data_IF_451126284727
#
_entry.id   IF_451126284727
#
_cell.length_a   1.000
_cell.length_b   1.000
_cell.length_c   1.000
_cell.angle_alpha   90.00
_cell.angle_beta   90.00
_cell.angle_gamma   90.00
#
_symmetry.space_group_name_H-M   'P 1'
#
loop_
_entity.id
_entity.type
_entity.pdbx_description
1 polymer ?
#
# COMPACT_ATOMS: atom_id res chain seq x y z
N UNK A 1 -2.37 15.11 -7.03
CA UNK A 1 -3.58 14.24 -7.18
C UNK A 1 -3.12 14.53 -9.16
N UNK A 2 -3.28 13.47 -9.63
CA UNK A 2 -3.29 12.89 -11.17
C UNK A 2 -4.53 14.49 -11.82
N UNK A 3 -3.91 15.18 -12.45
CA UNK A 3 -4.49 15.70 -13.13
C UNK A 3 -5.27 15.49 -14.49
N UNK A 4 -4.69 14.45 -15.22
CA UNK A 4 -5.58 14.11 -16.35
C UNK A 4 -5.22 12.05 -16.38
N UNK A 5 -5.43 11.44 -15.30
CA UNK A 5 -5.28 9.97 -15.29
C UNK A 5 -6.22 9.09 -16.28
N UNK A 6 -6.13 8.36 -17.07
CA UNK A 6 -6.98 7.43 -18.13
C UNK A 6 -7.35 6.31 -16.94
N UNK A 7 -6.95 6.10 -15.70
CA UNK A 7 -7.93 5.27 -15.11
C UNK A 7 -7.29 5.39 -13.32
N UNK A 8 -8.25 4.96 -12.56
CA UNK A 8 -8.02 5.12 -11.07
C UNK A 8 -8.18 3.53 -10.36
N UNK A 9 -7.31 3.16 -10.19
CA UNK A 9 -7.80 1.89 -9.25
C UNK A 9 -7.82 2.20 -7.37
N UNK A 10 -9.10 1.90 -7.07
CA UNK A 10 -9.18 1.97 -5.91
C UNK A 10 -8.38 0.89 -4.63
N UNK A 11 -8.92 1.07 -3.46
CA UNK A 11 -8.22 0.29 -2.53
C UNK A 11 -9.11 -1.63 -2.50
N UNK A 12 -10.43 -1.15 -2.37
CA UNK A 12 -10.69 -2.82 -3.33
C UNK A 12 -10.20 -3.86 -4.22
N UNK A 13 -9.79 -3.36 -5.39
CA UNK A 13 -8.79 -3.87 -6.28
C UNK A 13 -7.25 -4.30 -5.48
N UNK A 14 -6.81 -5.24 -4.67
CA UNK A 14 -5.90 -5.72 -4.57
C UNK A 14 -5.34 -6.71 -4.33
N UNK A 15 -4.33 -7.57 -3.62
CA UNK A 15 -4.25 -9.09 -3.69
C UNK A 15 -3.05 -8.83 -2.64
N UNK A 16 -2.85 -10.34 -2.47
CA UNK A 16 -2.06 -10.62 -0.84
C UNK A 16 -1.08 -11.03 -1.44
N UNK A 17 -0.76 -11.40 -2.02
CA UNK A 17 0.51 -12.23 -2.68
C UNK A 17 1.04 -12.27 -4.38
N UNK A 18 1.99 -12.46 -5.12
CA UNK A 18 2.21 -12.74 -6.43
C UNK A 18 1.79 -13.88 -7.20
N UNK A 19 0.74 -13.68 -7.88
CA UNK A 19 0.40 -14.78 -8.46
C UNK A 19 -0.16 -14.74 -10.35
N UNK A 20 -0.18 -15.52 -10.52
CA UNK A 20 0.05 -15.21 -12.35
C UNK A 20 -1.63 -15.69 -12.46
N UNK A 21 -1.97 -16.50 -11.89
CA UNK A 21 -3.51 -16.36 -12.18
C UNK A 21 -4.59 -15.83 -11.43
N UNK A 22 -4.28 -15.05 -11.43
CA UNK A 22 -5.26 -13.50 -10.49
C UNK A 22 -5.42 -13.01 -11.60
N UNK A 23 -6.85 -12.34 -11.82
CA UNK A 23 -7.62 -11.92 -12.84
C UNK A 23 -7.28 -10.07 -13.17
N UNK A 24 -6.83 -9.69 -13.71
CA UNK A 24 -6.13 -7.93 -13.65
C UNK A 24 -7.50 -7.25 -13.59
N UNK A 25 -6.84 -6.65 -11.96
CA UNK A 25 -8.03 -5.61 -12.00
C UNK A 25 -8.30 -4.43 -12.91
N UNK A 26 -7.48 -4.53 -13.78
CA UNK A 26 -7.13 -3.30 -15.27
C UNK A 26 -6.91 -3.97 -16.56
N UNK A 27 -6.91 -3.92 -17.55
CA UNK A 27 -6.76 -3.56 -18.73
C UNK A 27 -6.21 -2.22 -18.95
N UNK A 28 -4.58 -2.22 -19.69
CA UNK A 28 -4.37 -0.70 -20.48
C UNK A 28 -3.87 -0.96 -21.64
N UNK A 29 -3.88 0.01 -22.37
CA UNK A 29 -2.58 0.05 -23.36
C UNK A 29 -1.48 0.42 -22.93
N UNK A 30 -0.40 0.28 -23.44
CA UNK A 30 0.74 1.07 -23.18
C UNK A 30 0.82 2.60 -23.49
N UNK A 31 1.57 3.35 -22.31
CA UNK A 31 1.65 4.50 -22.28
C UNK A 31 0.31 5.34 -21.26
N UNK A 32 -0.48 4.66 -21.44
CA UNK A 32 -1.74 4.99 -20.58
C UNK A 32 -1.31 5.75 -18.93
N UNK A 33 -1.81 6.19 -17.87
CA UNK A 33 -2.07 6.67 -17.06
C UNK A 33 -2.97 6.62 -15.63
N UNK A 34 -2.02 5.66 -15.18
CA UNK A 34 -3.27 5.32 -13.72
C UNK A 34 -2.88 5.74 -12.11
N UNK A 35 -3.94 6.29 -11.96
CA UNK A 35 -3.59 6.83 -10.36
C UNK A 35 -4.36 5.58 -9.31
N UNK A 36 -3.47 5.05 -8.18
CA UNK A 36 -3.46 3.98 -7.24
C UNK A 36 -3.68 4.22 -6.04
N UNK A 37 -5.03 4.54 -5.79
CA UNK A 37 -5.51 4.52 -4.09
C UNK A 37 -4.91 3.17 -3.42
N UNK A 38 -3.75 3.45 -3.08
CA UNK A 38 -2.99 2.01 -2.10
C UNK A 38 -3.62 1.60 -0.88
N UNK A 39 -3.93 1.16 -0.38
CA UNK A 39 -4.00 0.65 1.35
C UNK A 39 -2.53 1.25 1.95
N UNK A 40 -2.22 1.17 3.17
CA UNK A 40 -0.86 1.08 3.95
C UNK A 40 -0.23 -0.51 4.11
N UNK A 41 0.39 -0.94 4.24
CA UNK A 41 1.49 -2.21 4.52
C UNK A 41 -0.02 -2.44 5.68
N UNK A 42 -0.67 -2.38 6.72
CA UNK A 42 -1.18 -3.07 7.19
C UNK A 42 -2.62 -3.37 6.80
N UNK A 43 -3.05 -3.15 5.64
CA UNK A 43 -4.29 -3.05 4.42
C UNK A 43 -5.43 -2.36 5.44
N UNK A 44 -4.70 -1.16 6.24
CA UNK A 44 -5.49 -0.18 7.31
C UNK A 44 -6.23 -0.82 8.13
N UNK A 45 -5.35 -1.83 9.01
CA UNK A 45 -5.95 -2.34 9.84
C UNK A 45 -5.13 -1.26 11.66
N UNK A 46 -4.10 -0.46 11.23
CA UNK A 46 -3.46 0.44 11.72
C UNK A 46 -3.70 1.91 11.36
N UNK A 47 -4.84 3.10 12.16
CA UNK A 47 -5.27 4.10 11.95
C UNK A 47 -4.79 5.06 13.02
N UNK A 48 -5.70 6.07 13.16
CA UNK A 48 -4.96 7.27 13.97
C UNK A 48 -5.16 7.44 14.96
N UNK A 49 -6.34 6.12 15.46
CA UNK A 49 -6.99 5.58 16.74
C UNK A 49 -6.23 4.68 17.02
N UNK A 50 -5.26 4.12 16.33
CA UNK A 50 -5.08 2.40 17.03
C UNK A 50 -3.80 2.36 18.48
N UNK A 51 -3.99 1.23 18.80
CA UNK A 51 -3.16 1.79 20.16
C UNK A 51 -2.41 -0.16 20.50
N UNK A 52 -1.58 -0.07 21.28
CA UNK A 52 -0.58 -1.17 21.23
C UNK A 52 -1.43 -2.56 21.33
N UNK A 53 -2.58 -2.72 21.58
CA UNK A 53 -3.45 -3.91 21.11
C UNK A 53 -3.55 -3.86 20.08
N UNK A 54 -4.23 -3.06 18.77
CA UNK A 54 -4.08 -3.02 17.74
C UNK A 54 -2.78 -3.44 16.67
N UNK A 55 -1.43 -3.42 17.52
CA UNK A 55 -0.24 -4.29 17.02
C UNK A 55 -0.29 -5.44 16.86
N UNK A 56 -0.72 -6.04 18.35
CA UNK A 56 -0.97 -7.22 19.04
C UNK A 56 -1.92 -7.86 18.25
N UNK A 57 -3.13 -7.76 18.07
CA UNK A 57 -3.93 -8.03 17.02
C UNK A 57 -3.73 -8.06 15.53
N UNK A 58 -2.74 -7.55 14.68
CA UNK A 58 -2.57 -7.29 13.66
C UNK A 58 -2.48 -8.71 12.73
N UNK A 59 -3.45 -8.93 11.95
CA UNK A 59 -3.33 -10.03 10.84
C UNK A 59 -2.16 -9.99 10.19
N UNK A 60 -0.91 -10.92 10.01
CA UNK A 60 0.12 -11.07 9.33
C UNK A 60 -0.65 -11.73 7.57
N UNK A 61 -2.04 -12.93 7.85
CA UNK A 61 -2.40 -12.96 6.60
C UNK A 61 -2.92 -11.99 5.68
N UNK A 62 -2.95 -10.75 6.24
CA UNK A 62 -3.85 -9.56 5.64
C UNK A 62 -2.57 -8.34 5.39
N UNK A 63 -1.43 -8.78 5.71
CA UNK A 63 -0.55 -7.13 5.84
C UNK A 63 0.25 -7.49 4.05
N UNK A 64 0.70 -5.92 3.89
CA UNK A 64 1.05 -6.11 2.40
C UNK A 64 0.37 -5.94 1.07
N UNK A 65 -1.19 -5.22 1.15
CA UNK A 65 -2.33 -5.30 -0.25
C UNK A 65 -1.16 -4.57 -1.55
N UNK A 66 -1.13 -5.47 -2.14
CA UNK A 66 -0.80 -4.74 -3.51
C UNK A 66 -1.64 -4.60 -4.36
N UNK A 67 -2.03 -3.04 -4.70
CA UNK A 67 -3.02 -2.55 -5.46
C UNK A 67 -2.92 -3.34 -7.52
N UNK A 68 -3.86 -4.18 -7.25
CA UNK A 68 -3.66 -4.69 -9.10
C UNK A 68 -4.60 -6.03 -8.90
N UNK A 69 -3.64 -6.58 -9.95
CA UNK A 69 -2.96 -6.93 -11.10
C UNK A 69 -3.36 -5.85 -12.59
N UNK A 70 -2.16 -4.97 -12.98
CA UNK A 70 -2.28 -4.79 -13.96
C UNK A 70 -2.03 -4.91 -15.44
N UNK A 71 -3.08 -5.69 -16.27
CA UNK A 71 -2.67 -6.50 -17.68
C UNK A 71 -1.91 -5.12 -18.88
N UNK A 72 -0.90 -5.16 -19.21
CA UNK A 72 -0.46 -4.45 -20.65
C UNK A 72 -0.55 -4.58 -21.97
N UNK A 73 -1.49 -4.33 -22.30
CA UNK A 73 -1.46 -4.50 -23.90
C UNK A 73 -0.06 -4.95 -24.57
N UNK A 74 0.18 -6.40 -25.33
CA UNK A 74 0.98 -6.43 -26.14
C UNK A 74 2.72 -7.17 -24.55
N UNK A 75 2.38 -6.84 -23.93
CA UNK A 75 3.28 -6.70 -22.75
C UNK A 75 3.62 -8.49 -22.87
N UNK A 76 4.74 -8.96 -23.52
CA UNK A 76 5.21 -10.62 -23.64
C UNK A 76 6.23 -11.17 -22.12
N UNK A 77 6.26 -12.54 -21.93
CA UNK A 77 8.09 -12.75 -21.23
C UNK A 77 9.07 -12.23 -22.26
N UNK A 78 10.05 -11.88 -21.45
CA UNK A 78 10.99 -11.43 -21.57
C UNK A 78 11.24 -9.79 -21.89
N UNK A 79 10.08 -9.04 -22.20
CA UNK A 79 9.83 -7.53 -22.47
C UNK A 79 10.09 -6.69 -21.03
N UNK A 80 10.42 -5.40 -20.81
CA UNK A 80 10.81 -4.80 -19.86
C UNK A 80 9.77 -4.00 -19.63
N UNK A 81 9.03 -3.70 -18.66
CA UNK A 81 7.70 -2.47 -18.33
C UNK A 81 8.56 -1.43 -17.64
N UNK A 82 8.65 -0.22 -18.65
CA UNK A 82 8.91 1.34 -18.00
C UNK A 82 7.90 1.42 -17.48
N UNK A 83 7.52 1.99 -16.25
CA UNK A 83 6.72 2.56 -15.06
C UNK A 83 7.50 3.89 -14.78
N UNK A 84 6.67 5.32 -14.91
CA UNK A 84 7.22 6.74 -14.89
C UNK A 84 6.08 6.88 -13.72
N UNK A 85 6.64 7.53 -12.49
CA UNK A 85 6.06 7.87 -11.22
C UNK A 85 5.82 9.22 -11.38
N UNK A 86 4.71 9.65 -11.58
CA UNK A 86 4.44 11.31 -12.16
C UNK A 86 4.35 11.81 -11.17
N UNK A 87 3.64 11.32 -9.74
CA UNK A 87 2.98 11.72 -8.40
C UNK A 87 2.94 10.86 -7.90
N UNK A 88 3.12 11.45 -6.44
CA UNK A 88 2.62 10.95 -5.20
C UNK A 88 2.05 11.32 -4.35
N UNK A 89 0.87 11.25 -3.54
CA UNK A 89 -0.11 11.88 -2.27
C UNK A 89 0.12 10.86 -1.42
N UNK A 90 0.08 11.07 -0.01
CA UNK A 90 -0.36 10.47 0.79
C UNK A 90 -1.53 10.54 1.46
N UNK A 91 -2.12 9.57 2.01
CA UNK A 91 -3.77 9.18 2.60
C UNK A 91 -3.64 10.73 3.45
N UNK A 92 -4.60 11.20 3.75
CA UNK A 92 -4.72 12.50 4.34
C UNK A 92 -6.34 11.83 5.00
N UNK A 93 -6.35 11.74 6.80
CA UNK A 93 -7.51 11.89 7.34
C UNK A 93 -7.68 13.37 8.33
N UNK A 94 -8.21 13.62 8.06
CA UNK A 94 -8.91 14.94 8.60
C UNK A 94 -8.24 16.08 8.37
N UNK A 95 -7.35 16.28 7.16
CA UNK A 95 -6.63 17.60 6.99
C UNK A 95 -5.46 17.12 7.03
N UNK A 96 -4.87 16.16 7.85
CA UNK A 96 -3.60 15.67 8.17
C UNK A 96 -3.20 14.69 7.48
N UNK A 97 -1.43 14.61 6.91
CA UNK A 97 -0.87 13.48 6.89
C UNK A 97 -0.61 12.55 8.01
N UNK A 98 -0.70 10.75 7.69
CA UNK A 98 -0.77 9.95 8.79
C UNK A 98 0.10 8.94 8.34
N UNK A 99 0.74 8.09 9.23
CA UNK A 99 1.82 7.26 9.02
C UNK A 99 1.75 6.33 10.32
N UNK A 100 2.51 5.37 10.67
CA UNK A 100 2.45 4.99 12.17
C UNK A 100 4.10 3.85 11.59
N UNK A 101 4.97 3.84 13.14
CA UNK A 101 5.88 3.01 13.25
C UNK A 101 5.36 2.19 13.98
N UNK A 102 5.92 0.50 14.38
CA UNK A 102 5.58 -0.36 15.61
C UNK A 102 7.10 -0.97 15.73
N UNK A 103 6.74 -1.46 16.75
CA UNK A 103 7.91 -2.72 17.10
C UNK A 103 6.61 -3.88 17.44
N UNK A 104 6.74 -4.66 16.68
CA UNK A 104 5.84 -6.02 16.32
C UNK A 104 6.61 -6.91 17.32
N UNK A 105 6.15 -7.78 18.77
CA UNK A 105 7.01 -8.56 19.03
C UNK A 105 6.85 -9.92 17.90
N UNK A 106 8.46 -10.91 17.90
CA UNK A 106 8.75 -11.83 17.61
C UNK A 106 8.95 -11.11 15.76
N UNK A 107 8.79 -9.64 15.66
CA UNK A 107 9.34 -9.73 13.77
C UNK A 107 10.00 -8.83 14.11
N UNK A 108 10.97 -8.72 12.98
CA UNK A 108 12.21 -7.58 12.57
C UNK A 108 13.18 -8.05 13.24
N UNK A 109 14.57 -7.55 12.83
CA UNK A 109 15.93 -7.49 13.11
C UNK A 109 16.24 -8.25 14.84
N UNK A 110 15.66 -7.09 15.48
CA UNK A 110 16.24 -6.92 16.80
C UNK A 110 14.60 -7.38 17.95
N UNK A 111 14.00 -8.55 17.39
CA UNK A 111 12.91 -8.94 17.86
C UNK A 111 13.09 -10.14 19.48
N UNK A 112 14.10 -10.40 19.48
CA UNK A 112 14.72 -10.71 20.63
C UNK A 112 14.91 -10.24 21.75
N UNK A 113 15.64 -8.84 21.27
CA UNK A 113 15.76 -7.37 22.14
C UNK A 113 14.56 -6.73 22.65
N UNK A 114 13.88 -6.93 21.75
CA UNK A 114 12.55 -6.22 21.80
C UNK A 114 11.06 -6.90 21.96
N UNK A 115 10.97 -7.39 23.04
CA UNK A 115 9.63 -8.56 22.86
C UNK A 115 8.52 -7.87 23.32
N UNK A 116 8.65 -6.67 23.64
CA UNK A 116 6.73 -5.99 23.84
C UNK A 116 6.77 -4.97 22.94
N UNK A 117 4.95 -4.60 22.51
CA UNK A 117 4.87 -4.16 21.71
C UNK A 117 4.78 -2.92 21.94
N UNK A 118 5.30 -1.61 20.61
CA UNK A 118 5.52 -0.33 20.74
C UNK A 118 4.77 0.01 19.08
N UNK A 119 4.23 1.56 19.38
CA UNK A 119 3.48 2.29 18.42
C UNK A 119 3.68 3.19 18.29
N UNK A 120 3.97 4.42 17.66
CA UNK A 120 4.21 5.81 17.31
C UNK A 120 3.53 5.73 16.21
N UNK A 121 2.16 6.76 16.64
CA UNK A 121 1.24 7.46 15.24
C UNK A 121 1.90 8.93 14.85
N UNK A 122 2.17 9.24 13.58
CA UNK A 122 3.00 9.85 12.85
C UNK A 122 1.35 10.72 12.48
N UNK A 123 1.41 12.05 12.47
CA UNK A 123 0.80 13.54 12.30
C UNK A 123 1.69 14.51 11.20
N UNK A 124 0.94 14.69 10.57
CA UNK A 124 2.26 15.52 9.66
C UNK A 124 1.65 16.45 8.27
N UNK A 125 1.68 17.67 8.31
CA UNK A 125 1.31 18.08 6.63
C UNK A 125 1.75 17.53 6.03
N UNK A 126 0.75 16.79 5.06
CA UNK A 126 0.40 16.64 3.56
C UNK A 126 1.24 17.11 2.53
N UNK A 127 1.23 18.37 2.36
CA UNK A 127 1.90 19.11 1.45
C UNK A 127 3.67 19.44 1.80
N UNK A 128 3.89 19.16 2.59
CA UNK A 128 5.46 19.55 3.16
C UNK A 128 6.50 18.60 2.46
#
# INVERSE_FOLDING_TARGET
MCKACDYTIHGAQHHFGWDNSLPPALRVAPGSTIEFHCHDSSAGQLGPSSTLQSVVDLDFGKINPVSGPIYVDGAKPGDVLKVTLEGFAPKVFDGKGFGWTANIPGFGLLADQFTDPALCLWSYDPAS
#
